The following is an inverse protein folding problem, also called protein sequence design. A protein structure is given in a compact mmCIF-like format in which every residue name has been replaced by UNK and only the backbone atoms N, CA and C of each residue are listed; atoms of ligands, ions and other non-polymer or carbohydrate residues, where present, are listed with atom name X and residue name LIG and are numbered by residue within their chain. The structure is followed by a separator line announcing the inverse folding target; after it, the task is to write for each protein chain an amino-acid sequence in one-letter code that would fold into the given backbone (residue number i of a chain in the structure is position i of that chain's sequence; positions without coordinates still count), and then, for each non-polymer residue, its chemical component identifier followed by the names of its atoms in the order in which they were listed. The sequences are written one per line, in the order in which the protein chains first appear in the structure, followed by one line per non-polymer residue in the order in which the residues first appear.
data_IF_471539432431
#
_entry.id   IF_471539432431
#
_cell.length_a   1.000
_cell.length_b   1.000
_cell.length_c   1.000
_cell.angle_alpha   90.00
_cell.angle_beta   90.00
_cell.angle_gamma   90.00
#
_symmetry.space_group_name_H-M   'P 1'
#
loop_
_entity.id
_entity.type
_entity.pdbx_description
1 polymer ?
#
# COMPACT_ATOMS: atom_id res chain seq x y z
N UNK A 1 -38.39 -4.66 -17.90
CA UNK A 1 -38.17 -4.19 -16.11
C UNK A 1 -36.83 -4.32 -16.36
N UNK A 2 -36.17 -3.07 -16.19
CA UNK A 2 -34.72 -3.07 -15.77
C UNK A 2 -34.48 -2.53 -14.37
N UNK A 3 -33.45 -3.89 -13.70
CA UNK A 3 -33.12 -3.56 -12.38
C UNK A 3 -32.00 -2.57 -12.35
N UNK A 4 -32.11 -1.73 -11.96
CA UNK A 4 -30.55 -0.91 -11.27
C UNK A 4 -30.10 -1.34 -10.30
N UNK A 5 -28.94 -2.13 -10.31
CA UNK A 5 -28.51 -2.59 -9.58
C UNK A 5 -27.03 -1.40 -8.77
N UNK A 6 -28.02 -0.83 -8.08
CA UNK A 6 -26.68 0.49 -7.24
C UNK A 6 -25.66 -0.58 -6.38
N UNK A 7 -24.54 -0.70 -6.49
CA UNK A 7 -22.81 -0.68 -5.95
C UNK A 7 -23.25 0.26 -5.21
N UNK A 8 -23.79 0.61 -4.18
CA UNK A 8 -22.60 1.48 -2.86
C UNK A 8 -21.89 1.22 -1.78
N UNK A 9 -20.45 1.31 -2.74
CA UNK A 9 -19.26 0.67 -2.54
C UNK A 9 -18.73 1.84 -0.87
N UNK A 10 -19.28 1.76 0.46
CA UNK A 10 -19.41 2.00 1.12
C UNK A 10 -17.19 2.10 1.76
N UNK A 11 -16.87 2.71 1.83
CA UNK A 11 -15.19 2.21 2.51
C UNK A 11 -15.42 2.36 4.13
N UNK A 12 -15.80 1.77 5.03
CA UNK A 12 -16.15 2.01 6.71
C UNK A 12 -15.31 1.22 6.77
N UNK A 13 -13.95 1.72 6.82
CA UNK A 13 -12.83 1.21 7.69
C UNK A 13 -13.20 2.09 8.70
N UNK A 14 -13.92 1.46 9.78
CA UNK A 14 -14.16 1.76 11.02
C UNK A 14 -12.87 1.23 11.79
N UNK A 15 -12.37 2.68 12.23
CA UNK A 15 -11.09 2.20 13.43
C UNK A 15 -11.83 1.49 14.34
N UNK A 16 -11.55 0.25 14.86
CA UNK A 16 -11.80 -1.30 16.03
C UNK A 16 -11.01 -0.03 17.50
N UNK A 17 -11.50 1.68 17.71
CA UNK A 17 -11.19 2.14 18.87
C UNK A 17 -11.13 1.00 20.08
N UNK A 18 -10.91 0.36 20.49
CA UNK A 18 -10.78 -0.01 21.89
C UNK A 18 -10.22 1.09 22.60
N UNK A 19 -11.56 1.60 23.43
CA UNK A 19 -11.76 2.85 24.46
C UNK A 19 -10.53 1.90 25.48
N UNK A 20 -9.46 2.17 25.91
CA UNK A 20 -8.02 2.18 26.65
C UNK A 20 -8.53 3.24 27.20
N UNK A 21 -8.37 3.66 28.35
CA UNK A 21 -8.43 4.56 28.92
C UNK A 21 -6.91 5.43 28.99
N UNK A 22 -7.00 6.67 29.51
CA UNK A 22 -5.45 7.09 28.98
C UNK A 22 -4.24 6.88 29.85
N UNK A 23 -4.42 6.35 30.92
CA UNK A 23 -4.12 5.63 32.09
C UNK A 23 -3.33 4.35 31.26
N UNK A 24 -4.32 3.53 30.89
CA UNK A 24 -3.64 2.03 30.19
C UNK A 24 -2.96 2.22 29.19
N UNK A 25 -2.86 3.37 28.55
CA UNK A 25 -1.84 3.82 27.04
C UNK A 25 -0.53 4.02 27.26
N UNK A 26 -0.37 4.55 28.86
CA UNK A 26 0.74 5.15 29.31
C UNK A 26 1.85 3.80 29.14
N UNK A 27 3.21 4.32 28.94
CA UNK A 27 4.05 3.24 28.75
C UNK A 27 5.12 3.38 29.88
N UNK A 28 4.29 3.35 31.11
CA UNK A 28 5.66 3.23 32.49
C UNK A 28 6.27 2.26 32.54
N UNK A 29 6.43 0.65 32.13
CA UNK A 29 7.01 -0.18 32.76
C UNK A 29 8.34 0.28 31.75
N UNK A 30 9.69 0.11 32.51
CA UNK A 30 11.12 -0.20 31.70
C UNK A 30 11.65 -1.51 31.54
N UNK A 31 12.11 -1.70 30.77
CA UNK A 31 13.01 -3.08 30.30
C UNK A 31 14.29 -2.46 29.95
N UNK A 32 15.48 -2.95 30.29
CA UNK A 32 16.66 -2.55 29.96
C UNK A 32 17.09 -3.38 29.48
N UNK A 33 18.23 -3.12 28.36
CA UNK A 33 18.87 -4.44 27.78
C UNK A 33 20.84 -4.04 27.82
N UNK A 34 21.60 -4.47 27.58
CA UNK A 34 23.26 -4.38 27.43
C UNK A 34 23.25 -5.16 26.00
N UNK A 35 24.05 -4.20 24.96
CA UNK A 35 25.15 -4.17 23.76
C UNK A 35 26.01 -4.58 23.92
N UNK A 36 26.78 -5.22 23.06
CA UNK A 36 28.79 -4.89 22.92
C UNK A 36 28.02 -4.35 21.29
N UNK A 37 29.85 -3.89 21.19
CA UNK A 37 30.12 -3.09 20.24
C UNK A 37 29.44 -3.40 18.79
N UNK A 38 29.46 -4.67 18.33
CA UNK A 38 28.86 -5.06 17.19
C UNK A 38 27.12 -4.79 17.60
N UNK A 39 26.36 -5.69 18.27
CA UNK A 39 25.54 -5.71 18.58
C UNK A 39 24.70 -4.30 18.28
N UNK A 40 25.46 -3.16 19.16
CA UNK A 40 24.78 -2.04 19.33
C UNK A 40 25.42 -0.98 17.66
N UNK A 41 26.44 -1.89 16.72
CA UNK A 41 26.40 -1.22 14.97
C UNK A 41 25.32 -1.68 15.04
N UNK A 42 24.66 -2.61 14.46
CA UNK A 42 23.98 -3.38 13.77
C UNK A 42 22.44 -2.98 14.54
N UNK A 43 22.07 -2.44 15.72
CA UNK A 43 20.63 -1.92 15.86
C UNK A 43 20.59 -0.72 15.32
N UNK A 44 21.91 0.63 15.12
CA UNK A 44 21.98 1.78 14.47
C UNK A 44 21.84 1.53 12.97
N UNK A 45 22.26 0.33 12.30
CA UNK A 45 22.13 0.48 10.88
C UNK A 45 20.64 0.14 10.69
N UNK A 46 19.65 -0.95 11.47
CA UNK A 46 18.80 -1.28 10.95
C UNK A 46 17.30 -0.13 11.56
N UNK A 47 17.76 0.59 12.47
CA UNK A 47 16.59 1.67 13.20
C UNK A 47 16.35 2.63 12.40
N UNK A 48 17.23 3.14 11.00
CA UNK A 48 17.33 4.38 10.71
C UNK A 48 17.46 5.07 11.33
N UNK A 49 16.18 6.28 10.87
CA UNK A 49 15.73 7.76 11.64
C UNK A 49 15.13 7.53 13.27
N UNK A 50 14.75 6.37 13.72
CA UNK A 50 14.19 6.35 14.95
C UNK A 50 14.93 5.96 15.72
N UNK A 51 14.20 6.35 17.43
CA UNK A 51 15.16 6.46 17.96
C UNK A 51 15.53 4.83 19.12
N UNK A 52 16.46 4.64 19.41
CA UNK A 52 16.80 3.08 19.79
C UNK A 52 15.56 2.38 20.70
N UNK A 53 14.93 3.13 21.30
CA UNK A 53 13.92 2.65 22.40
C UNK A 53 12.66 2.72 21.55
N UNK A 54 12.52 3.11 20.78
CA UNK A 54 10.90 3.27 19.87
C UNK A 54 11.16 1.78 19.06
N UNK A 55 12.63 1.78 18.11
CA UNK A 55 12.79 0.75 17.56
C UNK A 55 12.61 -0.34 17.73
N UNK A 56 13.55 -0.43 19.16
CA UNK A 56 13.50 -1.57 20.29
C UNK A 56 11.84 -2.21 20.45
N UNK A 57 10.74 -1.30 20.31
CA UNK A 57 9.84 -1.52 21.12
C UNK A 57 8.44 -1.82 20.04
N UNK A 58 9.26 -1.63 18.67
CA UNK A 58 8.79 -1.36 17.60
C UNK A 58 8.75 -2.95 17.27
N UNK A 59 10.10 -3.85 17.19
CA UNK A 59 10.12 -4.43 16.48
C UNK A 59 10.05 -6.00 17.89
N UNK A 60 10.23 -5.51 18.84
CA UNK A 60 9.81 -6.41 19.80
C UNK A 60 8.55 -7.08 19.78
N UNK A 61 7.13 -6.20 19.41
CA UNK A 61 5.93 -6.21 18.71
C UNK A 61 5.38 -6.62 17.68
N UNK A 62 6.32 -6.59 16.44
CA UNK A 62 6.28 -7.49 15.42
C UNK A 62 5.24 -5.99 14.68
N UNK A 63 5.58 -4.64 15.03
CA UNK A 63 4.83 -4.10 14.49
C UNK A 63 5.81 -2.65 13.57
N UNK A 64 7.00 -3.18 12.97
CA UNK A 64 7.47 -2.43 12.11
C UNK A 64 7.01 -2.23 10.86
N UNK A 65 6.90 -0.98 10.54
CA UNK A 65 6.29 -0.71 9.25
C UNK A 65 6.95 -2.26 7.87
N UNK A 66 5.86 -2.94 7.07
CA UNK A 66 6.61 -4.04 6.17
C UNK A 66 7.45 -3.33 5.36
N UNK A 67 8.84 -3.52 5.50
CA UNK A 67 9.53 -3.01 4.62
C UNK A 67 9.52 -3.55 2.86
N UNK A 68 8.98 -2.52 2.12
CA UNK A 68 8.58 -3.31 0.77
C UNK A 68 10.14 -3.92 0.29
N UNK A 69 10.05 -5.12 -0.16
CA UNK A 69 11.46 -5.48 -0.68
C UNK A 69 11.88 -4.42 -1.42
N UNK A 70 13.11 -4.40 -1.82
CA UNK A 70 13.92 -3.74 -2.98
C UNK A 70 13.24 -3.99 -4.11
N UNK A 71 13.34 -4.90 -4.15
CA UNK A 71 12.66 -6.12 -5.68
C UNK A 71 11.44 -5.41 -6.06
N UNK A 72 10.22 -4.89 -5.12
CA UNK A 72 9.14 -5.09 -5.41
C UNK A 72 8.84 -3.02 -5.80
N UNK A 73 9.92 -2.63 -5.03
CA UNK A 73 9.82 -0.74 -5.38
C UNK A 73 9.26 -0.55 -6.33
N UNK A 74 10.17 -0.82 -6.84
CA UNK A 74 10.04 -0.41 -9.10
C UNK A 74 8.54 -1.21 -9.73
N UNK A 75 8.04 -2.12 -8.92
CA UNK A 75 6.88 -2.71 -9.28
C UNK A 75 5.92 -1.98 -9.18
N UNK A 76 5.86 -1.63 -8.01
CA UNK A 76 4.69 -0.78 -6.68
C UNK A 76 4.69 0.48 -7.35
N UNK A 77 5.85 1.26 -7.93
CA UNK A 77 5.67 2.86 -8.87
C UNK A 77 5.02 2.07 -9.98
N UNK A 78 5.39 1.50 -10.62
CA UNK A 78 4.66 1.32 -11.92
C UNK A 78 3.12 0.92 -11.62
N UNK A 79 3.14 0.17 -10.68
CA UNK A 79 1.21 -0.14 -10.58
C UNK A 79 1.05 0.96 -10.06
N UNK A 80 1.57 1.77 -9.19
CA UNK A 80 0.86 3.38 -8.49
C UNK A 80 0.32 4.30 -10.22
N UNK A 81 1.51 4.29 -10.94
CA UNK A 81 1.59 5.30 -11.91
C UNK A 81 0.00 5.04 -13.22
N UNK A 82 0.07 3.72 -13.03
CA UNK A 82 -1.21 2.96 -14.04
C UNK A 82 -2.44 2.99 -13.07
N UNK A 83 -2.69 3.29 -11.99
CA UNK A 83 -3.98 3.39 -10.85
C UNK A 83 -4.04 5.07 -11.08
N UNK A 84 -3.16 5.71 -10.98
CA UNK A 84 -3.24 6.97 -11.62
C UNK A 84 -4.01 7.64 -12.54
N UNK A 85 -3.33 7.04 -13.40
CA UNK A 85 -3.49 7.05 -15.45
C UNK A 85 -5.44 6.80 -15.30
N UNK A 86 -5.55 5.63 -14.74
CA UNK A 86 -6.60 4.83 -14.76
C UNK A 86 -7.94 5.95 -13.71
N UNK A 87 -7.76 5.78 -12.65
CA UNK A 87 -8.45 7.18 -12.06
C UNK A 87 -8.65 8.44 -12.99
N UNK A 88 -7.31 9.16 -13.58
CA UNK A 88 -8.09 10.18 -14.39
C UNK A 88 -8.88 9.86 -15.58
N UNK A 89 -9.30 8.39 -16.02
CA UNK A 89 -9.99 8.12 -17.20
C UNK A 89 -11.31 7.96 -15.81
N UNK A 90 -11.17 7.11 -15.21
CA UNK A 90 -12.70 7.50 -14.17
C UNK A 90 -13.06 8.74 -13.91
N UNK A 91 -12.31 9.76 -13.53
CA UNK A 91 -12.91 10.94 -13.20
C UNK A 91 -13.43 11.74 -14.19
N UNK A 92 -12.58 11.38 -15.41
CA UNK A 92 -13.18 12.16 -17.29
C UNK A 92 -14.66 11.43 -17.00
N UNK A 93 -14.74 10.39 -16.74
CA UNK A 93 -16.12 9.70 -17.78
C UNK A 93 -17.04 9.70 -16.43
N UNK A 94 -16.97 10.08 -15.28
CA UNK A 94 -17.82 10.42 -14.19
C UNK A 94 -18.45 11.91 -14.25
N UNK A 95 -17.24 12.75 -14.90
CA UNK A 95 -17.81 14.14 -15.02
C UNK A 95 -18.68 14.57 -16.30
N UNK A 96 -18.47 13.17 -17.02
CA UNK A 96 -19.47 13.49 -18.74
C UNK A 96 -21.03 13.48 -18.04
N UNK A 97 -21.56 14.14 -18.92
CA UNK A 97 -23.09 14.00 -18.97
C UNK A 97 -23.67 12.22 -19.11
N UNK A 98 -24.71 11.66 -18.45
CA UNK A 98 -25.23 10.50 -17.75
C UNK A 98 -25.35 10.36 -19.72
N UNK A 99 -26.04 10.81 -20.15
CA UNK A 99 -26.35 10.43 -21.70
C UNK A 99 -25.70 10.50 -23.04
N UNK A 100 -24.15 10.37 -22.62
CA UNK A 100 -22.99 10.72 -24.20
C UNK A 100 -22.63 9.38 -23.59
N UNK A 101 -22.34 8.97 -24.84
CA UNK A 101 -21.68 7.89 -25.11
C UNK A 101 -20.40 7.88 -25.42
N UNK A 102 -19.40 6.79 -25.12
CA UNK A 102 -18.41 6.82 -24.86
C UNK A 102 -17.98 7.00 -26.32
N UNK A 103 -16.75 8.03 -26.08
CA UNK A 103 -16.26 7.84 -27.65
C UNK A 103 -15.05 7.15 -27.78
N UNK A 104 -14.85 6.83 -29.33
CA UNK A 104 -13.55 5.98 -29.78
C UNK A 104 -12.16 6.30 -28.99
N UNK A 105 -12.05 7.40 -28.66
CA UNK A 105 -10.96 8.13 -27.89
C UNK A 105 -10.37 7.53 -26.31
N UNK A 106 -12.04 7.62 -25.84
CA UNK A 106 -11.89 6.97 -24.36
C UNK A 106 -11.84 5.29 -24.29
N UNK A 107 -12.16 4.55 -25.17
CA UNK A 107 -12.56 3.34 -25.02
C UNK A 107 -11.45 2.89 -25.59
N UNK A 108 -10.64 3.55 -26.24
CA UNK A 108 -9.13 3.32 -26.83
C UNK A 108 -8.27 3.35 -25.36
N UNK A 109 -8.19 4.81 -24.81
CA UNK A 109 -7.59 4.93 -23.40
C UNK A 109 -8.14 3.93 -22.34
N UNK A 110 -8.76 3.45 -22.01
CA UNK A 110 -9.38 2.40 -21.38
C UNK A 110 -8.77 0.94 -22.10
N UNK A 111 -8.93 0.59 -22.54
CA UNK A 111 -8.21 -0.65 -23.41
C UNK A 111 -6.74 -0.47 -23.13
N UNK A 112 -6.01 0.77 -23.43
CA UNK A 112 -4.43 0.76 -23.36
C UNK A 112 -4.22 0.83 -22.16
N UNK A 113 -5.11 1.18 -21.03
CA UNK A 113 -4.17 1.09 -19.78
C UNK A 113 -4.32 0.13 -19.13
N UNK A 114 -5.69 -1.12 -19.84
CA UNK A 114 -5.99 -2.17 -19.34
C UNK A 114 -4.53 -3.41 -19.72
N UNK A 115 -4.48 -3.05 -20.72
CA UNK A 115 -2.98 -4.26 -21.37
C UNK A 115 -1.80 -3.40 -21.10
N UNK A 116 -1.59 -2.28 -20.76
CA UNK A 116 -0.42 -2.06 -19.66
C UNK A 116 -0.56 -2.29 -18.35
N UNK A 117 -1.46 -2.78 -17.46
CA UNK A 117 -1.74 -3.49 -16.11
C UNK A 117 -1.40 -4.65 -16.27
N UNK A 118 -2.14 -5.45 -17.65
CA UNK A 118 -1.96 -6.87 -17.82
C UNK A 118 -0.88 -6.71 -17.70
N UNK A 119 0.54 -6.49 -18.86
CA UNK A 119 1.35 -6.76 -19.20
C UNK A 119 2.96 -6.73 -18.05
N UNK A 120 2.58 -5.56 -16.70
CA UNK A 120 3.05 -5.27 -16.00
C UNK A 120 2.80 -6.50 -14.51
N UNK A 121 1.62 -7.00 -14.75
CA UNK A 121 1.74 -7.74 -13.73
C UNK A 121 1.40 -9.48 -14.15
N UNK A 122 2.07 -9.49 -15.41
CA UNK A 122 2.17 -11.11 -16.23
C UNK A 122 3.67 -11.11 -16.42
N UNK A 123 4.43 -10.13 -16.46
CA UNK A 123 6.05 -10.29 -17.16
C UNK A 123 6.70 -10.44 -15.59
N UNK A 124 5.89 -9.63 -14.32
CA UNK A 124 6.48 -9.99 -13.23
C UNK A 124 6.23 -11.61 -12.93
N UNK A 125 5.27 -12.64 -13.33
CA UNK A 125 5.31 -13.87 -13.15
C UNK A 125 6.29 -14.96 -13.61
N UNK A 126 6.69 -14.62 -15.01
CA UNK A 126 8.13 -14.68 -16.09
C UNK A 126 9.43 -14.78 -15.26
N UNK A 127 9.39 -13.88 -14.27
CA UNK A 127 11.17 -13.89 -13.39
C UNK A 127 10.93 -14.61 -12.47
N UNK A 128 9.87 -14.77 -11.98
CA UNK A 128 9.93 -16.38 -10.95
C UNK A 128 10.05 -17.35 -11.21
N UNK A 129 9.56 -17.57 -12.59
CA UNK A 129 10.11 -19.11 -12.92
C UNK A 129 11.35 -19.62 -13.52
N UNK A 130 12.59 -18.36 -13.75
CA UNK A 130 13.40 -18.39 -14.13
C UNK A 130 14.79 -18.69 -13.28
N UNK A 131 14.31 -18.55 -12.25
CA UNK A 131 15.25 -18.74 -10.81
C UNK A 131 15.32 -19.57 -9.98
N UNK A 132 14.64 -20.76 -10.48
CA UNK A 132 14.21 -22.17 -10.11
C UNK A 132 14.39 -23.37 -10.42
#
# INVERSE_FOLDING_TARGET
MSNKITLSYTNDFKSINHHKSPTQSLRIHCVSVRFNEEELEFLNFNRGNKSKGEWLRLTSLEKLPVIVPEINIESWKLLSDISQKLNRIINHLDTKSSNSELTKTEIFAVKRQILELRSCLTTSERSIRQSS
#
